data_IF_777219369174
#
_entry.id   IF_777219369174
#
_cell.length_a   1.000
_cell.length_b   1.000
_cell.length_c   1.000
_cell.angle_alpha   90.00
_cell.angle_beta   90.00
_cell.angle_gamma   90.00
#
_symmetry.space_group_name_H-M   'P 1'
#
loop_
_entity.id
_entity.type
_entity.pdbx_description
1 polymer ?
#
# COMPACT_ATOMS: atom_id res chain seq x y z
N UNK A 1 -25.74 9.93 37.20
CA UNK A 1 -26.89 8.71 37.44
C UNK A 1 -26.88 7.96 36.54
N UNK A 2 -26.66 7.58 35.08
CA UNK A 2 -26.49 7.01 34.15
C UNK A 2 -24.86 6.37 34.13
N UNK A 3 -24.07 7.39 33.64
CA UNK A 3 -22.59 7.27 33.81
C UNK A 3 -22.37 6.28 34.77
N UNK A 4 -22.46 6.63 35.85
CA UNK A 4 -21.78 6.50 37.33
C UNK A 4 -22.43 5.12 36.95
N UNK A 5 -23.68 4.40 36.98
CA UNK A 5 -24.48 3.18 36.94
C UNK A 5 -23.47 2.42 35.69
N UNK A 6 -22.75 2.90 34.66
CA UNK A 6 -22.29 2.33 33.71
C UNK A 6 -20.61 2.07 34.46
N UNK A 7 -19.95 3.13 35.35
CA UNK A 7 -18.80 2.84 35.49
C UNK A 7 -18.66 1.88 36.76
N UNK A 8 -20.11 1.40 37.33
CA UNK A 8 -20.14 0.45 38.71
C UNK A 8 -20.19 -0.76 37.96
N UNK A 9 -20.35 -1.16 37.19
CA UNK A 9 -20.62 -2.49 36.69
C UNK A 9 -19.46 -3.51 36.64
N UNK A 10 -18.13 -3.06 36.03
CA UNK A 10 -16.85 -3.48 36.71
C UNK A 10 -16.03 -2.60 36.76
N UNK A 11 -14.94 -3.37 37.73
CA UNK A 11 -13.58 -2.49 38.25
C UNK A 11 -12.38 -1.71 37.30
N UNK A 12 -12.51 -2.92 36.26
CA UNK A 12 -11.29 -2.54 35.11
C UNK A 12 -11.68 -1.78 34.06
N UNK A 13 -13.23 -1.78 33.78
CA UNK A 13 -13.94 -0.87 32.84
C UNK A 13 -14.45 0.75 33.27
N UNK A 14 -13.85 1.81 32.52
CA UNK A 14 -13.86 3.10 32.99
C UNK A 14 -14.54 3.51 31.57
N UNK A 15 -15.71 4.03 31.45
CA UNK A 15 -16.41 4.36 30.69
C UNK A 15 -16.18 6.32 31.16
N UNK A 16 -15.77 6.68 29.23
CA UNK A 16 -15.21 8.34 29.42
C UNK A 16 -16.83 9.53 28.97
N UNK A 17 -17.02 10.24 29.23
CA UNK A 17 -18.04 10.64 28.68
C UNK A 17 -17.37 12.52 28.06
N UNK A 18 -17.40 12.34 26.71
CA UNK A 18 -17.57 13.67 25.62
C UNK A 18 -18.76 15.00 25.99
N UNK A 19 -18.41 15.83 26.58
CA UNK A 19 -19.19 16.56 26.71
C UNK A 19 -18.80 17.61 25.20
N UNK A 20 -19.75 18.50 24.98
CA UNK A 20 -19.99 19.64 23.91
C UNK A 20 -18.93 20.63 24.74
N UNK A 21 -18.06 20.98 24.14
CA UNK A 21 -17.25 22.13 24.57
C UNK A 21 -17.10 23.80 23.72
N UNK A 22 -17.39 24.96 24.19
CA UNK A 22 -17.47 25.77 23.06
C UNK A 22 -18.26 25.77 21.92
N UNK A 23 -19.26 24.96 21.80
CA UNK A 23 -20.13 24.91 20.72
C UNK A 23 -20.03 23.54 19.75
N UNK A 24 -18.76 22.92 20.00
CA UNK A 24 -18.29 21.93 19.34
C UNK A 24 -17.80 20.64 20.02
N UNK A 25 -17.74 19.38 19.47
CA UNK A 25 -18.30 18.03 20.05
C UNK A 25 -17.17 17.80 18.51
N UNK A 26 -16.55 16.46 18.94
CA UNK A 26 -16.09 16.00 17.47
C UNK A 26 -16.61 14.30 18.02
N UNK A 27 -16.93 13.90 16.97
CA UNK A 27 -17.61 12.46 16.65
C UNK A 27 -16.97 11.69 15.44
N UNK A 28 -15.67 10.90 15.89
CA UNK A 28 -15.00 10.39 14.57
C UNK A 28 -14.05 11.30 13.87
N UNK A 29 -14.31 11.40 12.48
CA UNK A 29 -13.52 12.37 11.86
C UNK A 29 -13.93 13.17 11.18
N UNK A 30 -15.12 13.66 12.03
CA UNK A 30 -15.82 14.90 11.88
C UNK A 30 -16.10 16.07 13.59
N UNK A 31 -16.27 17.23 13.28
CA UNK A 31 -16.29 18.16 13.90
C UNK A 31 -17.42 18.84 13.94
N UNK A 32 -18.58 18.80 14.78
CA UNK A 32 -19.48 19.02 15.08
C UNK A 32 -19.70 20.27 15.73
N UNK A 33 -20.11 21.79 15.17
CA UNK A 33 -20.03 22.73 15.75
C UNK A 33 -21.50 23.50 15.30
N UNK A 34 -22.03 23.98 16.55
CA UNK A 34 -23.44 24.40 16.85
C UNK A 34 -23.97 25.86 16.36
N UNK A 35 -24.16 26.43 15.51
CA UNK A 35 -24.33 28.32 15.13
C UNK A 35 -25.57 28.71 15.11
N UNK A 36 -25.97 28.89 15.86
CA UNK A 36 -27.16 29.98 16.07
C UNK A 36 -28.46 29.29 15.40
N UNK A 37 -28.68 27.92 15.57
CA UNK A 37 -29.69 26.94 15.68
C UNK A 37 -29.30 26.22 14.20
N UNK A 38 -28.30 25.97 13.76
CA UNK A 38 -28.02 25.51 12.77
C UNK A 38 -26.58 24.42 12.81
N UNK A 39 -26.12 23.19 12.26
CA UNK A 39 -25.24 22.58 12.67
C UNK A 39 -24.21 22.62 11.47
N UNK A 40 -22.77 22.94 11.98
CA UNK A 40 -21.58 23.34 10.84
C UNK A 40 -21.23 21.51 11.18
N UNK A 41 -20.77 21.32 10.35
CA UNK A 41 -19.93 19.98 10.07
C UNK A 41 -18.76 20.02 9.78
N UNK A 42 -17.69 19.89 9.94
CA UNK A 42 -16.24 20.06 9.58
C UNK A 42 -15.41 18.54 9.87
N UNK A 43 -13.97 18.67 8.96
CA UNK A 43 -13.39 17.25 9.50
C UNK A 43 -12.61 17.99 10.56
N UNK A 44 -12.53 16.52 11.51
CA UNK A 44 -11.55 16.77 12.94
C UNK A 44 -10.30 15.97 12.46
N UNK A 45 -9.31 16.08 13.40
CA UNK A 45 -8.23 15.68 13.00
C UNK A 45 -7.42 15.59 14.53
N UNK A 46 -7.73 14.50 15.14
CA UNK A 46 -6.84 14.37 16.73
C UNK A 46 -5.87 14.94 16.33
N UNK A 47 -5.22 15.80 18.07
CA UNK A 47 -4.06 16.32 18.08
C UNK A 47 -2.99 15.01 17.58
N UNK A 48 -3.34 13.97 17.50
CA UNK A 48 -1.71 12.91 17.30
C UNK A 48 -2.01 12.30 15.88
N UNK A 49 -3.01 13.29 15.01
CA UNK A 49 -2.71 13.46 13.64
C UNK A 49 -1.51 13.81 13.07
N UNK A 50 -1.15 12.79 12.08
CA UNK A 50 0.59 13.11 11.83
C UNK A 50 0.65 13.73 10.25
N UNK A 51 -0.84 13.69 9.37
CA UNK A 51 -0.79 13.71 8.02
C UNK A 51 -0.18 13.09 7.06
N UNK A 52 0.38 11.83 7.89
CA UNK A 52 1.37 11.03 7.11
C UNK A 52 0.32 9.66 6.72
N UNK A 53 -0.03 9.45 5.05
CA UNK A 53 -0.31 8.24 5.01
C UNK A 53 0.79 7.01 3.89
N UNK A 54 -0.02 6.34 3.08
CA UNK A 54 0.93 5.65 2.40
C UNK A 54 2.20 6.02 1.73
N UNK A 55 3.49 5.81 2.02
CA UNK A 55 4.24 6.38 0.78
C UNK A 55 4.35 5.72 -0.21
N UNK A 56 3.70 5.99 -1.34
CA UNK A 56 3.85 6.55 -2.59
C UNK A 56 5.33 5.47 -3.08
N UNK A 57 6.64 5.14 -3.10
CA UNK A 57 7.62 4.53 -2.96
C UNK A 57 7.63 3.23 -2.57
N UNK A 58 6.45 3.41 -1.41
CA UNK A 58 6.30 1.42 -0.75
C UNK A 58 6.12 0.74 -1.76
N UNK A 59 6.06 -0.40 -1.14
CA UNK A 59 5.72 -2.02 -2.12
C UNK A 59 4.07 -2.50 -2.10
N UNK A 60 3.49 -1.10 -1.79
CA UNK A 60 1.61 -1.54 -2.01
C UNK A 60 1.32 -1.27 -3.40
N UNK A 61 0.66 -2.35 -3.67
CA UNK A 61 -0.35 -1.80 -4.96
C UNK A 61 -0.69 -0.47 -5.33
N UNK A 62 -0.60 -0.77 -6.37
CA UNK A 62 -1.12 1.06 -6.80
C UNK A 62 -2.61 1.01 -6.55
N UNK A 63 -3.87 0.12 -6.29
CA UNK A 63 -4.57 0.33 -6.18
C UNK A 63 -4.70 0.77 -4.56
N UNK A 64 -3.93 0.27 -3.76
CA UNK A 64 -3.70 0.96 -2.51
C UNK A 64 -3.41 2.26 -2.32
N UNK A 65 -2.59 2.84 -2.98
CA UNK A 65 -2.15 3.90 -3.11
C UNK A 65 -3.29 5.16 -3.66
N UNK A 66 -3.56 4.77 -4.52
CA UNK A 66 -5.17 5.33 -5.44
C UNK A 66 -6.31 5.93 -4.83
N UNK A 67 -6.22 4.61 -3.82
CA UNK A 67 -7.37 4.63 -3.03
C UNK A 67 -7.22 5.41 -1.42
N UNK A 68 -6.23 5.48 -1.07
CA UNK A 68 -5.59 6.09 -0.23
C UNK A 68 -5.68 7.52 -0.34
N UNK A 69 -5.77 8.02 -1.59
CA UNK A 69 -5.89 9.67 -2.19
C UNK A 69 -7.49 9.95 -2.33
N UNK A 70 -8.27 8.73 -3.16
CA UNK A 70 -9.26 9.05 -3.06
C UNK A 70 -9.91 8.75 -2.22
N UNK A 71 -9.79 8.43 -0.84
CA UNK A 71 -10.73 8.36 -0.07
C UNK A 71 -10.43 9.91 0.92
N UNK A 72 -9.31 10.24 0.65
CA UNK A 72 -8.92 11.49 1.39
C UNK A 72 -9.90 12.65 0.45
N UNK A 73 -9.91 12.95 -0.59
CA UNK A 73 -10.34 13.89 -1.61
C UNK A 73 -11.57 13.67 -1.01
N UNK A 74 -12.69 12.01 -1.03
CA UNK A 74 -13.74 11.96 -0.78
C UNK A 74 -14.25 12.61 0.21
N UNK A 75 -13.61 12.26 1.51
CA UNK A 75 -13.59 12.80 2.61
C UNK A 75 -13.79 14.61 2.57
N UNK A 76 -12.60 15.30 1.97
CA UNK A 76 -12.59 16.69 2.05
C UNK A 76 -13.83 17.21 1.41
N UNK A 77 -14.13 16.60 0.34
CA UNK A 77 -15.77 17.25 -0.06
C UNK A 77 -17.03 16.45 0.15
N UNK A 78 -17.23 15.34 1.25
CA UNK A 78 -18.17 14.79 1.58
C UNK A 78 -18.52 14.89 3.08
N UNK A 79 -17.37 15.38 3.44
CA UNK A 79 -17.60 15.46 4.88
C UNK A 79 -17.83 16.88 5.69
N UNK A 80 -17.59 17.89 5.37
CA UNK A 80 -17.55 19.02 5.36
C UNK A 80 -19.29 19.50 4.71
N UNK A 81 -20.15 20.19 5.47
CA UNK A 81 -21.45 20.76 4.77
C UNK A 81 -21.47 22.06 4.33
N UNK A 82 -20.60 23.01 4.44
CA UNK A 82 -20.07 24.32 4.34
C UNK A 82 -19.54 24.57 2.96
N UNK A 83 -19.48 25.36 1.74
CA UNK A 83 -18.36 25.61 1.23
C UNK A 83 -17.25 26.09 1.64
N UNK A 84 -17.32 27.06 2.95
CA UNK A 84 -16.20 27.23 3.54
C UNK A 84 -14.97 26.07 3.79
N UNK A 85 -15.70 25.10 5.03
CA UNK A 85 -15.23 24.09 5.13
C UNK A 85 -14.19 23.01 4.08
N UNK A 86 -15.32 22.58 2.59
CA UNK A 86 -14.70 22.26 1.80
C UNK A 86 -13.36 22.81 1.08
N UNK A 87 -13.33 23.97 0.67
CA UNK A 87 -12.43 25.11 0.15
C UNK A 87 -11.05 25.03 1.00
N UNK A 88 -11.51 24.63 2.58
CA UNK A 88 -9.93 25.06 3.59
C UNK A 88 -9.92 23.36 3.38
N UNK A 89 -10.72 22.60 3.45
CA UNK A 89 -9.81 20.91 3.37
C UNK A 89 -9.18 21.17 1.60
N UNK A 90 -10.05 21.79 0.84
CA UNK A 90 -9.19 21.42 -0.40
C UNK A 90 -7.72 22.25 -0.61
N UNK A 91 -7.84 23.25 -0.34
CA UNK A 91 -6.41 23.90 -0.12
C UNK A 91 -5.65 24.16 0.95
N UNK A 92 -5.47 22.41 1.29
CA UNK A 92 -4.13 22.70 2.81
C UNK A 92 -2.81 22.76 2.16
N UNK A 93 -2.36 23.87 2.53
CA UNK A 93 -0.62 23.89 1.88
C UNK A 93 -0.14 22.74 2.80
N UNK A 94 1.43 21.99 2.13
CA UNK A 94 2.11 20.98 3.06
C UNK A 94 3.15 21.16 2.19
N UNK A 95 4.12 20.98 3.34
CA UNK A 95 5.71 20.74 3.18
C UNK A 95 6.19 19.67 4.14
N UNK A 96 7.06 18.82 3.09
CA UNK A 96 8.06 17.58 3.87
C UNK A 96 9.47 17.99 3.94
N UNK A 97 9.19 18.04 5.32
CA UNK A 97 10.88 18.12 6.09
C UNK A 97 11.28 17.13 6.67
N UNK A 98 12.79 16.73 6.43
CA UNK A 98 13.39 15.74 7.38
C UNK A 98 13.59 16.23 8.72
N UNK A 99 13.11 15.36 9.66
CA UNK A 99 13.20 15.55 11.32
C UNK A 99 14.79 15.41 11.49
N UNK A 100 15.30 17.08 11.30
CA UNK A 100 16.57 17.22 12.11
C UNK A 100 16.13 18.04 13.88
N UNK A 101 16.66 17.38 14.88
CA UNK A 101 16.36 17.34 15.99
C UNK A 101 17.30 19.27 16.19
N UNK A 102 16.25 20.02 16.66
CA UNK A 102 16.83 21.62 17.08
C UNK A 102 16.40 22.32 15.99
N UNK A 103 16.32 21.97 14.53
CA UNK A 103 16.19 22.68 13.75
C UNK A 103 14.58 22.43 12.86
N UNK A 104 13.86 21.10 12.60
CA UNK A 104 12.82 21.53 12.28
C UNK A 104 11.58 21.74 13.08
N UNK A 105 11.79 21.94 14.36
CA UNK A 105 10.92 22.19 15.27
C UNK A 105 10.69 23.63 15.65
N UNK A 106 11.72 24.68 15.73
CA UNK A 106 11.24 26.30 15.22
C UNK A 106 10.44 26.17 13.55
N UNK A 107 11.35 25.87 12.95
CA UNK A 107 10.89 25.71 11.38
C UNK A 107 9.50 25.54 11.11
N UNK A 108 9.03 24.44 12.07
CA UNK A 108 7.96 24.05 11.73
C UNK A 108 7.18 24.83 12.67
N UNK A 109 7.26 25.82 13.52
CA UNK A 109 6.36 26.80 14.00
C UNK A 109 6.52 27.71 13.33
N UNK A 110 7.15 28.09 12.66
CA UNK A 110 7.42 29.44 11.57
C UNK A 110 6.25 29.08 10.39
N UNK A 111 6.38 27.66 9.93
CA UNK A 111 5.95 27.26 9.02
C UNK A 111 3.95 26.68 8.99
N UNK A 112 3.91 27.03 10.53
CA UNK A 112 2.21 26.93 10.84
C UNK A 112 2.01 27.98 11.36
N UNK A 113 2.66 28.94 11.73
CA UNK A 113 1.87 30.39 11.25
C UNK A 113 1.47 31.11 9.75
N UNK A 114 2.24 30.22 8.41
CA UNK A 114 1.68 30.54 7.44
C UNK A 114 0.63 29.31 6.74
N UNK A 115 -0.45 28.79 7.64
CA UNK A 115 -1.11 27.44 7.06
C UNK A 115 -0.79 26.49 6.43
N UNK A 116 0.85 26.28 6.66
CA UNK A 116 1.84 25.41 5.87
C UNK A 116 2.04 24.04 7.03
N UNK A 117 1.52 22.70 6.78
CA UNK A 117 1.21 22.02 7.45
C UNK A 117 2.87 21.07 7.22
N UNK A 118 3.59 21.27 8.12
CA UNK A 118 4.71 19.93 7.79
C UNK A 118 4.17 18.43 8.63
N UNK A 119 5.05 17.89 7.32
CA UNK A 119 5.54 16.64 7.32
C UNK A 119 6.41 15.73 7.55
N UNK A 120 7.09 15.04 8.36
CA UNK A 120 8.27 14.79 8.68
C UNK A 120 8.87 13.54 8.38
N UNK A 121 9.92 13.51 7.54
CA UNK A 121 10.18 12.42 6.77
C UNK A 121 11.55 11.99 7.48
N UNK A 122 11.76 10.48 7.65
CA UNK A 122 13.08 10.04 7.98
C UNK A 122 14.30 10.73 6.75
N UNK A 123 15.25 11.04 7.17
CA UNK A 123 16.12 10.99 6.16
C UNK A 123 17.28 9.92 5.76
N UNK A 124 17.38 9.00 6.30
CA UNK A 124 17.82 7.84 6.58
C UNK A 124 16.45 6.58 6.57
N UNK A 125 15.93 5.94 5.82
CA UNK A 125 15.11 4.59 6.32
C UNK A 125 15.42 3.58 6.59
N UNK A 126 14.94 2.26 6.83
CA UNK A 126 16.27 0.67 7.23
C UNK A 126 16.23 0.62 6.07
N UNK A 127 15.22 0.57 5.06
CA UNK A 127 15.79 0.08 3.69
C UNK A 127 17.10 0.93 3.34
N UNK A 128 17.22 2.54 3.13
CA UNK A 128 18.85 2.27 2.86
C UNK A 128 19.70 2.07 3.66
N UNK A 129 19.73 1.69 5.11
CA UNK A 129 20.79 1.09 5.41
C UNK A 129 20.80 -0.31 5.53
N UNK A 130 19.65 -1.36 5.11
CA UNK A 130 19.95 -2.67 4.89
C UNK A 130 19.19 -2.77 3.92
N UNK A 131 19.91 -2.05 2.04
CA UNK A 131 19.18 -2.40 1.35
C UNK A 131 18.70 -3.92 1.16
N UNK A 132 18.13 -4.59 0.34
CA UNK A 132 17.29 -5.82 0.42
C UNK A 132 18.36 -6.91 0.24
N UNK A 133 18.27 -8.24 1.51
CA UNK A 133 19.48 -8.88 1.35
C UNK A 133 19.25 -9.92 0.46
N UNK A 134 18.43 -9.92 -0.30
CA UNK A 134 18.33 -10.95 -1.56
C UNK A 134 19.23 -10.86 -3.15
N UNK A 135 20.26 -11.04 -2.81
CA UNK A 135 20.89 -11.67 -4.09
C UNK A 135 19.97 -11.91 -5.07
N UNK A 136 19.15 -11.01 -6.19
CA UNK A 136 18.03 -11.52 -7.48
C UNK A 136 19.50 -12.35 -8.39
N UNK A 137 19.27 -13.59 -7.80
CA UNK A 137 20.05 -14.54 -9.11
C UNK A 137 19.34 -13.85 -10.48
N UNK A 138 20.65 -14.39 -11.49
CA UNK A 138 20.12 -14.06 -12.71
C UNK A 138 18.77 -14.81 -13.31
N UNK A 139 17.94 -14.86 -14.22
CA UNK A 139 16.66 -15.30 -14.53
C UNK A 139 16.66 -16.88 -14.54
N UNK A 140 17.57 -17.27 -15.25
CA UNK A 140 18.27 -19.23 -15.39
C UNK A 140 18.70 -19.42 -13.74
N UNK A 141 19.46 -18.70 -12.83
CA UNK A 141 19.39 -19.51 -11.76
C UNK A 141 18.23 -19.26 -10.48
N UNK A 142 17.15 -18.61 -10.75
CA UNK A 142 16.23 -18.19 -10.08
C UNK A 142 15.77 -19.64 -10.09
N UNK A 143 14.84 -19.78 -8.29
CA UNK A 143 14.23 -20.75 -8.11
C UNK A 143 12.84 -20.58 -7.26
N UNK A 144 12.02 -21.25 -7.53
CA UNK A 144 10.45 -21.18 -6.99
C UNK A 144 9.53 -20.33 -7.56
N UNK A 145 9.78 -20.50 -9.45
CA UNK A 145 9.35 -19.51 -10.27
C UNK A 145 8.25 -20.54 -11.20
N UNK A 146 7.25 -19.91 -11.66
CA UNK A 146 6.41 -20.05 -12.99
C UNK A 146 7.21 -19.28 -14.20
N UNK A 147 6.87 -20.65 -15.03
CA UNK A 147 7.26 -19.97 -16.78
C UNK A 147 6.87 -20.54 -17.80
N UNK A 148 7.14 -19.78 -19.15
CA UNK A 148 6.26 -20.69 -20.24
C UNK A 148 7.47 -20.95 -20.92
N UNK A 149 6.80 -21.91 -22.03
CA UNK A 149 7.91 -22.41 -23.22
C UNK A 149 7.18 -22.48 -24.63
N UNK A 150 6.89 -21.47 -25.30
CA UNK A 150 6.25 -21.58 -26.44
C UNK A 150 6.80 -22.89 -27.30
N UNK A 151 5.15 -23.63 -27.80
CA UNK A 151 6.34 -24.24 -29.21
C UNK A 151 6.37 -23.13 -30.30
N UNK A 152 7.41 -23.79 -31.06
CA UNK A 152 7.59 -22.66 -32.50
C UNK A 152 6.80 -23.44 -33.50
N UNK A 153 5.90 -23.95 -33.11
CA UNK A 153 4.95 -24.44 -34.89
C UNK A 153 3.55 -24.20 -34.95
N UNK A 154 3.26 -23.59 -33.23
CA UNK A 154 1.87 -23.71 -33.29
C UNK A 154 1.59 -23.02 -31.71
N UNK A 155 0.60 -22.38 -31.62
CA UNK A 155 0.22 -21.30 -30.82
C UNK A 155 0.00 -21.92 -29.20
N UNK A 156 0.59 -23.30 -28.64
CA UNK A 156 0.75 -23.86 -27.43
C UNK A 156 1.83 -23.25 -26.58
N UNK A 157 1.63 -23.09 -25.63
CA UNK A 157 2.42 -23.16 -24.64
C UNK A 157 2.27 -23.88 -23.52
N UNK A 158 3.33 -24.28 -23.30
CA UNK A 158 3.62 -24.73 -21.76
C UNK A 158 4.21 -23.89 -20.74
N UNK A 159 2.95 -24.25 -19.76
CA UNK A 159 3.38 -23.39 -18.28
C UNK A 159 3.78 -24.18 -17.06
N UNK A 160 4.52 -23.57 -16.44
CA UNK A 160 4.85 -25.20 -15.40
C UNK A 160 5.61 -24.67 -14.12
N UNK A 161 5.50 -25.06 -13.10
CA UNK A 161 6.27 -24.16 -11.92
C UNK A 161 7.45 -25.12 -11.39
N UNK A 162 8.17 -25.11 -10.94
CA UNK A 162 9.69 -25.37 -10.55
C UNK A 162 10.78 -24.53 -9.24
N UNK A 163 10.47 -25.70 -8.26
CA UNK A 163 11.00 -25.34 -6.75
C UNK A 163 12.95 -25.37 -7.30
N UNK A 164 13.18 -26.02 -8.35
CA UNK A 164 14.36 -26.00 -9.09
C UNK A 164 14.88 -24.96 -9.77
N UNK A 165 15.95 -24.36 -9.62
CA UNK A 165 16.73 -23.62 -10.73
C UNK A 165 16.10 -23.45 -12.42
N UNK A 166 15.75 -22.56 -13.09
CA UNK A 166 14.97 -22.73 -14.51
C UNK A 166 16.17 -23.38 -15.69
N UNK A 167 17.41 -23.06 -14.89
CA UNK A 167 18.21 -23.55 -16.03
C UNK A 167 17.98 -25.22 -16.24
N UNK A 168 17.94 -25.49 -14.85
CA UNK A 168 18.15 -26.91 -14.58
C UNK A 168 16.38 -27.65 -14.85
N UNK A 169 15.74 -27.01 -14.64
CA UNK A 169 14.07 -27.69 -15.12
C UNK A 169 14.60 -27.50 -16.36
N UNK A 170 14.97 -26.45 -17.74
CA UNK A 170 14.65 -26.26 -18.74
C UNK A 170 16.06 -27.35 -19.25
N UNK A 171 16.80 -27.81 -18.45
CA UNK A 171 17.57 -28.85 -19.40
C UNK A 171 16.98 -30.29 -18.98
N UNK A 172 16.12 -30.59 -18.26
CA UNK A 172 15.31 -31.67 -18.05
C UNK A 172 14.19 -31.89 -18.46
N UNK A 173 13.91 -30.76 -19.08
CA UNK A 173 12.72 -30.75 -20.34
C UNK A 173 13.24 -30.94 -21.89
N UNK A 174 14.11 -30.12 -22.03
CA UNK A 174 14.83 -30.56 -23.06
C UNK A 174 15.44 -32.14 -23.31
N UNK A 175 15.86 -32.96 -22.13
CA UNK A 175 16.53 -34.14 -22.02
C UNK A 175 14.97 -34.97 -22.08
N UNK A 176 13.84 -34.79 -21.64
CA UNK A 176 12.42 -35.46 -21.92
C UNK A 176 11.99 -35.56 -23.11
N UNK A 177 12.00 -34.34 -24.07
CA UNK A 177 11.71 -34.30 -25.19
C UNK A 177 12.54 -35.01 -25.95
N UNK A 178 14.26 -35.32 -25.73
CA UNK A 178 15.13 -36.09 -26.54
C UNK A 178 15.10 -37.19 -26.58
N UNK A 179 14.21 -38.11 -25.35
CA UNK A 179 14.20 -39.27 -24.95
C UNK A 179 12.68 -40.04 -25.13
N UNK A 180 12.03 -39.02 -25.81
CA UNK A 180 10.26 -39.12 -25.24
C UNK A 180 9.70 -40.15 -24.07
N UNK A 181 9.95 -39.00 -23.03
CA UNK A 181 9.92 -39.55 -22.08
C UNK A 181 8.34 -39.16 -21.80
N UNK A 182 7.50 -40.69 -20.89
CA UNK A 182 6.71 -41.15 -20.44
C UNK A 182 5.83 -39.98 -19.12
N UNK A 183 4.84 -39.13 -19.83
CA UNK A 183 4.53 -38.31 -18.68
C UNK A 183 4.71 -36.92 -18.66
N UNK A 184 5.79 -36.56 -19.49
CA UNK A 184 6.20 -35.16 -19.85
C UNK A 184 5.58 -34.47 -20.76
N UNK A 185 4.39 -33.42 -20.20
CA UNK A 185 3.52 -33.14 -21.18
C UNK A 185 4.03 -32.28 -22.68
N UNK A 186 5.57 -31.59 -22.41
CA UNK A 186 6.43 -31.13 -23.04
C UNK A 186 6.41 -32.26 -24.60
N UNK A 187 7.20 -32.86 -23.67
CA UNK A 187 7.25 -34.14 -24.82
C UNK A 187 6.06 -34.95 -25.57
N UNK A 188 5.03 -35.07 -25.14
CA UNK A 188 4.27 -35.49 -25.37
C UNK A 188 3.64 -34.58 -26.47
N UNK A 189 3.88 -33.64 -26.13
CA UNK A 189 3.14 -32.32 -27.48
C UNK A 189 3.89 -32.54 -28.56
N UNK A 190 5.55 -32.49 -28.22
CA UNK A 190 6.46 -32.74 -29.71
C UNK A 190 6.39 -33.61 -30.74
N UNK A 191 6.50 -35.04 -29.90
CA UNK A 191 6.19 -36.28 -30.45
C UNK A 191 4.70 -36.49 -31.27
N UNK A 192 3.75 -36.56 -30.21
CA UNK A 192 2.45 -36.36 -30.91
C UNK A 192 2.30 -35.86 -32.20
N UNK A 193 2.64 -34.53 -32.10
CA UNK A 193 2.38 -33.51 -33.20
C UNK A 193 3.67 -32.94 -34.39
N UNK A 194 4.74 -33.62 -34.20
CA UNK A 194 5.82 -33.31 -35.01
C UNK A 194 6.16 -31.71 -34.62
N UNK A 195 6.05 -31.30 -33.39
CA UNK A 195 6.76 -29.72 -33.34
C UNK A 195 7.94 -29.76 -32.53
N UNK A 196 8.45 -28.99 -33.01
CA UNK A 196 9.70 -28.45 -31.97
C UNK A 196 9.35 -26.72 -31.05
N UNK A 197 9.70 -27.57 -29.83
CA UNK A 197 9.55 -26.28 -28.83
C UNK A 197 10.80 -25.58 -28.97
N UNK A 198 10.49 -24.29 -28.77
CA UNK A 198 11.19 -22.67 -28.16
C UNK A 198 11.91 -22.81 -27.28
N UNK A 199 12.64 -23.25 -27.21
CA UNK A 199 13.16 -23.19 -25.57
C UNK A 199 14.07 -21.71 -25.28
N UNK A 200 14.51 -21.18 -26.33
CA UNK A 200 15.24 -20.02 -26.65
C UNK A 200 14.38 -18.50 -26.57
N UNK A 201 12.86 -18.43 -26.72
CA UNK A 201 11.90 -17.76 -26.00
C UNK A 201 11.31 -18.14 -24.67
N UNK A 202 11.92 -19.16 -23.92
CA UNK A 202 11.62 -19.54 -22.59
C UNK A 202 11.04 -18.54 -21.81
N UNK A 203 10.54 -18.00 -20.97
CA UNK A 203 10.45 -16.84 -20.08
C UNK A 203 9.63 -17.17 -18.97
N UNK A 204 10.05 -16.16 -17.91
CA UNK A 204 9.85 -16.44 -16.47
C UNK A 204 8.72 -15.40 -16.26
N UNK A 205 7.41 -15.70 -15.74
CA UNK A 205 6.37 -15.07 -15.66
C UNK A 205 6.03 -14.84 -13.86
#
# INVERSE_FOLDING_TARGET
AFHDTLNSIDANISFTIEIESDNKISFLDTLVTRRNGTIAVDVYRKPTHTDRYLDYNSHHDNKHKASTAATLLHRALKLPNSSEGKERELNRSFASLPYIKGITEPLTRVLKKHDITVVNKPLITLQQQFPAPKFRPSLESQTNVVYKIPCGDCSWCYIGETGRAFKTRKKEHLRNVKTAAKGSRIANHVWANSHAIDFDNASII
#
